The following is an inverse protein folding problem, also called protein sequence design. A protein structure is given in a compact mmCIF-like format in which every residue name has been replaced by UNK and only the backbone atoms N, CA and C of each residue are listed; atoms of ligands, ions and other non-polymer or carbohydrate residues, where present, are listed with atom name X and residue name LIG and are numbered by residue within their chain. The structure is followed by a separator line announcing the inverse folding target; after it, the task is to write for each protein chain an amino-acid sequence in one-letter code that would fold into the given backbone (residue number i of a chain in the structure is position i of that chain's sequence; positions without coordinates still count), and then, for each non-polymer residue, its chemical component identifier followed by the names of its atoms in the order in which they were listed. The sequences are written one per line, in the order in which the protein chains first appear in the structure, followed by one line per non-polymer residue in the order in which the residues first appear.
data_IF_403555439573
#
_entry.id   IF_403555439573
#
_cell.length_a   1.000
_cell.length_b   1.000
_cell.length_c   1.000
_cell.angle_alpha   90.00
_cell.angle_beta   90.00
_cell.angle_gamma   90.00
#
_symmetry.space_group_name_H-M   'P 1'
#
loop_
_entity.id
_entity.type
_entity.pdbx_description
1 polymer ?
#
# COMPACT_ATOMS: atom_id res chain seq x y z
N UNK A 1 31.34 -1.98 0.06
CA UNK A 1 30.30 -1.25 1.36
C UNK A 1 28.69 -2.60 0.83
N UNK A 2 29.20 -3.78 1.20
CA UNK A 2 28.80 -4.93 0.36
C UNK A 2 27.71 -5.75 1.26
N UNK A 3 27.31 -5.59 2.29
CA UNK A 3 26.30 -6.24 3.49
C UNK A 3 24.72 -6.13 3.98
N UNK A 4 24.14 -5.18 3.18
CA UNK A 4 22.55 -5.01 3.32
C UNK A 4 21.69 -5.48 1.99
N UNK A 5 22.59 -6.45 0.65
CA UNK A 5 21.32 -6.75 0.20
C UNK A 5 21.21 -7.97 0.35
N UNK A 6 22.25 -8.61 0.81
CA UNK A 6 22.24 -9.91 1.66
C UNK A 6 20.56 -10.64 2.29
N UNK A 7 20.00 -10.02 3.03
CA UNK A 7 19.16 -10.37 4.03
C UNK A 7 17.85 -10.48 3.07
N UNK A 8 16.46 -10.45 2.25
CA UNK A 8 15.61 -10.64 1.66
C UNK A 8 15.03 -11.77 1.22
N UNK A 9 16.41 -11.38 0.23
CA UNK A 9 15.84 -12.75 -0.92
C UNK A 9 15.92 -13.82 -0.74
N UNK A 10 17.08 -13.98 0.67
CA UNK A 10 17.05 -15.30 1.35
C UNK A 10 16.79 -15.97 2.44
N UNK A 11 15.13 -14.83 2.28
CA UNK A 11 14.09 -15.04 3.40
C UNK A 11 13.50 -16.04 2.27
N UNK A 12 13.22 -15.06 0.88
CA UNK A 12 12.29 -15.84 -0.34
C UNK A 12 12.92 -16.70 -0.50
N UNK A 13 13.87 -17.41 -0.98
CA UNK A 13 14.31 -18.62 -1.12
C UNK A 13 14.41 -19.38 0.33
N UNK A 14 14.52 -19.05 1.29
CA UNK A 14 14.23 -20.28 2.66
C UNK A 14 13.01 -20.45 2.35
N UNK A 15 11.80 -19.50 2.03
CA UNK A 15 10.49 -19.56 2.51
C UNK A 15 10.56 -20.93 1.22
N UNK A 16 10.56 -20.07 -0.06
CA UNK A 16 10.60 -21.62 -1.20
C UNK A 16 11.19 -22.79 -0.88
N UNK A 17 12.47 -23.08 -0.29
CA UNK A 17 12.75 -24.64 0.61
C UNK A 17 11.71 -24.95 1.73
N UNK A 18 11.04 -23.81 2.38
CA UNK A 18 10.37 -24.66 3.73
C UNK A 18 9.16 -25.37 2.94
N UNK A 19 8.58 -24.59 1.93
CA UNK A 19 7.03 -24.92 1.14
C UNK A 19 7.13 -25.97 0.60
N UNK A 20 8.48 -26.64 -0.04
CA UNK A 20 8.30 -27.36 -0.85
C UNK A 20 8.27 -28.59 -0.37
N UNK A 21 7.28 -29.56 -1.07
CA UNK A 21 6.65 -30.89 0.05
C UNK A 21 7.64 -31.84 0.39
N UNK A 22 8.63 -32.01 -0.03
CA UNK A 22 9.48 -33.21 -0.09
C UNK A 22 10.86 -33.25 -0.13
N UNK A 23 11.77 -32.09 -0.20
CA UNK A 23 13.10 -31.37 0.21
C UNK A 23 13.95 -30.92 0.86
N UNK A 24 12.89 -30.42 1.75
CA UNK A 24 13.25 -29.15 2.73
C UNK A 24 14.37 -28.94 3.29
N UNK A 25 15.16 -30.45 3.84
CA UNK A 25 16.58 -30.80 3.80
C UNK A 25 17.70 -30.27 3.27
N UNK A 26 17.35 -31.07 1.78
CA UNK A 26 18.30 -30.94 0.80
C UNK A 26 18.57 -29.42 0.16
N UNK A 27 17.11 -28.97 0.41
CA UNK A 27 17.46 -26.82 0.06
C UNK A 27 17.95 -26.46 0.99
N UNK A 28 18.13 -26.91 2.26
CA UNK A 28 18.40 -25.90 3.49
C UNK A 28 19.94 -26.45 3.35
N UNK A 29 20.54 -27.48 2.94
CA UNK A 29 21.93 -27.93 2.30
C UNK A 29 22.61 -27.38 1.16
N UNK A 30 21.80 -26.75 -0.08
CA UNK A 30 22.04 -25.94 -1.47
C UNK A 30 22.60 -24.35 -0.70
N UNK A 31 21.48 -24.04 0.18
CA UNK A 31 21.66 -22.95 0.85
C UNK A 31 22.67 -22.66 1.05
N UNK A 32 23.11 -23.25 2.77
CA UNK A 32 24.17 -23.28 3.15
C UNK A 32 25.46 -23.45 2.47
N UNK A 33 25.71 -24.21 1.39
CA UNK A 33 26.81 -24.49 0.29
C UNK A 33 26.43 -23.19 -0.59
N UNK A 34 25.79 -22.61 -0.81
CA UNK A 34 25.86 -21.41 -1.86
C UNK A 34 26.33 -19.98 -0.69
N UNK A 35 25.85 -20.28 0.58
CA UNK A 35 26.48 -19.34 1.56
C UNK A 35 28.12 -19.75 1.72
N UNK A 36 28.44 -20.60 1.58
CA UNK A 36 29.52 -21.32 1.90
C UNK A 36 29.88 -21.46 3.56
N UNK A 37 28.48 -22.06 4.00
CA UNK A 37 28.14 -21.99 5.45
C UNK A 37 27.70 -23.48 5.69
N UNK A 38 27.76 -24.15 6.95
CA UNK A 38 27.32 -25.89 7.39
C UNK A 38 25.67 -25.14 7.20
N UNK A 39 25.22 -26.27 6.92
CA UNK A 39 23.46 -26.17 7.24
C UNK A 39 23.65 -25.55 8.61
N UNK A 40 24.85 -26.40 9.77
CA UNK A 40 24.19 -25.96 11.51
C UNK A 40 24.33 -24.47 11.31
N UNK A 41 25.33 -23.71 10.87
CA UNK A 41 25.57 -22.22 11.04
C UNK A 41 25.04 -21.50 10.29
N UNK A 42 24.25 -21.75 8.71
CA UNK A 42 23.53 -21.56 8.57
C UNK A 42 22.33 -21.20 9.27
N UNK A 43 21.60 -22.46 9.49
CA UNK A 43 20.65 -22.09 10.40
C UNK A 43 20.55 -21.21 11.39
N UNK A 44 21.91 -21.50 11.87
CA UNK A 44 21.98 -20.09 13.47
C UNK A 44 21.77 -18.89 13.20
N UNK A 45 22.51 -18.52 11.99
CA UNK A 45 22.54 -17.60 11.73
C UNK A 45 20.90 -17.01 11.16
N UNK A 46 20.11 -17.73 10.39
CA UNK A 46 18.65 -17.60 10.16
C UNK A 46 17.98 -17.33 11.30
N UNK A 47 18.34 -18.44 12.35
CA UNK A 47 17.31 -18.30 13.34
C UNK A 47 17.64 -16.40 14.41
N UNK A 48 18.80 -16.47 14.47
CA UNK A 48 19.17 -15.32 15.12
C UNK A 48 18.64 -14.42 14.32
N UNK A 49 18.57 -13.84 13.22
CA UNK A 49 17.86 -13.08 12.60
C UNK A 49 16.36 -12.85 12.22
N UNK A 50 15.79 -13.99 11.94
CA UNK A 50 14.27 -14.15 12.12
C UNK A 50 13.50 -14.48 13.46
N UNK A 51 14.82 -14.78 14.61
CA UNK A 51 13.77 -14.93 15.33
C UNK A 51 13.26 -16.47 16.20
N UNK A 52 13.25 -17.06 14.85
CA UNK A 52 12.70 -18.38 14.79
C UNK A 52 13.46 -19.97 14.10
N UNK A 53 13.87 -20.70 14.72
CA UNK A 53 14.72 -22.05 14.01
C UNK A 53 13.54 -21.92 12.82
N UNK A 54 14.12 -21.89 11.27
CA UNK A 54 14.16 -22.86 9.96
C UNK A 54 12.70 -23.86 10.15
N UNK A 55 12.81 -25.16 10.84
CA UNK A 55 12.58 -26.10 11.18
C UNK A 55 11.26 -25.79 12.12
N UNK A 56 11.31 -25.13 13.03
CA UNK A 56 9.91 -24.60 13.79
C UNK A 56 8.99 -23.34 13.23
N UNK A 57 10.11 -22.52 12.47
CA UNK A 57 8.57 -21.63 11.26
C UNK A 57 8.18 -22.65 10.02
N UNK A 58 8.25 -23.90 9.57
CA UNK A 58 8.17 -24.51 8.81
C UNK A 58 6.79 -25.15 9.41
N UNK A 59 7.36 -26.13 10.61
CA UNK A 59 6.02 -26.44 11.31
C UNK A 59 4.83 -25.62 11.69
N UNK A 60 5.11 -24.21 11.99
CA UNK A 60 4.48 -23.31 11.98
C UNK A 60 3.31 -23.15 11.17
N UNK A 61 3.74 -22.95 10.22
CA UNK A 61 3.32 -22.31 8.65
C UNK A 61 2.25 -23.60 8.19
N UNK A 62 2.97 -24.86 8.07
CA UNK A 62 2.48 -25.76 7.76
C UNK A 62 1.08 -26.73 8.36
N UNK A 63 1.07 -26.14 10.02
CA UNK A 63 -0.03 -26.28 11.01
C UNK A 63 -1.12 -24.72 10.32
N UNK A 64 -0.49 -23.88 10.08
CA UNK A 64 -1.56 -22.63 9.96
C UNK A 64 -2.06 -23.59 8.66
N UNK A 65 -1.44 -23.80 7.56
CA UNK A 65 -2.15 -23.91 6.01
C UNK A 65 -3.07 -25.07 6.14
N UNK A 66 -2.71 -26.30 7.18
CA UNK A 66 -3.84 -27.14 7.79
C UNK A 66 -5.02 -26.69 8.86
N UNK A 67 -4.77 -25.62 9.70
CA UNK A 67 -5.84 -25.15 10.15
C UNK A 67 -7.07 -24.24 8.77
N UNK A 68 -6.37 -23.49 7.96
CA UNK A 68 -6.71 -23.28 7.00
C UNK A 68 -7.78 -23.75 5.92
N UNK A 69 -7.21 -25.14 5.62
CA UNK A 69 -7.78 -26.29 4.81
C UNK A 69 -9.30 -26.95 6.00
N UNK A 70 -9.11 -27.86 6.81
CA UNK A 70 -9.76 -27.81 7.49
C UNK A 70 -11.18 -27.01 7.98
N UNK A 71 -10.66 -25.48 7.74
CA UNK A 71 -12.02 -24.29 8.35
C UNK A 71 -12.86 -24.33 6.59
N UNK A 72 -11.95 -24.94 5.60
CA UNK A 72 -12.45 -24.19 4.52
C UNK A 72 -12.95 -26.22 4.01
N UNK A 73 -13.20 -26.84 5.01
CA UNK A 73 -14.12 -28.04 5.26
C UNK A 73 -12.66 -29.32 4.32
N UNK A 74 -11.84 -28.93 4.76
CA UNK A 74 -11.12 -30.39 4.16
C UNK A 74 -11.03 -31.73 5.56
N UNK A 75 -10.65 -32.54 5.14
CA UNK A 75 -10.95 -33.48 6.19
C UNK A 75 -9.45 -33.86 6.84
N UNK A 76 -9.71 -33.77 8.11
CA UNK A 76 -8.45 -33.77 9.34
C UNK A 76 -7.14 -34.68 8.80
N UNK A 77 -7.64 -36.05 8.35
CA UNK A 77 -6.50 -36.78 7.43
C UNK A 77 -5.72 -36.03 6.25
N UNK A 78 -7.00 -35.63 5.53
CA UNK A 78 -6.09 -35.23 4.09
C UNK A 78 -4.80 -33.69 4.74
N UNK A 79 -5.90 -33.04 5.90
CA UNK A 79 -5.05 -32.09 6.11
C UNK A 79 -3.38 -32.34 6.79
N UNK A 80 -3.88 -33.47 7.66
CA UNK A 80 -2.46 -34.07 7.96
C UNK A 80 -1.50 -34.46 7.42
N UNK A 81 -1.95 -35.22 6.26
CA UNK A 81 -0.94 -35.92 5.31
C UNK A 81 -0.13 -34.41 3.92
N UNK A 82 -0.93 -34.18 4.55
CA UNK A 82 -0.78 -32.33 3.60
C UNK A 82 0.17 -31.74 4.15
N UNK A 83 0.29 -31.72 5.09
CA UNK A 83 1.10 -31.02 6.87
C UNK A 83 2.40 -31.91 6.33
N UNK A 84 2.42 -32.91 5.63
CA UNK A 84 3.84 -33.55 5.96
C UNK A 84 4.30 -34.73 7.43
N UNK A 85 2.53 -35.04 8.08
CA UNK A 85 2.96 -35.88 8.99
C UNK A 85 2.60 -37.01 8.04
N UNK A 86 3.60 -38.29 9.27
CA UNK A 86 3.34 -39.85 8.30
C UNK A 86 1.74 -40.53 9.35
N UNK A 87 1.59 -39.75 10.52
CA UNK A 87 0.35 -40.09 11.28
C UNK A 87 -1.02 -38.90 11.83
N UNK A 88 -1.88 -39.19 11.82
CA UNK A 88 -3.42 -38.40 11.71
C UNK A 88 -3.21 -38.37 13.42
N UNK A 89 -2.56 -39.03 13.94
CA UNK A 89 -2.41 -38.76 15.95
C UNK A 89 -1.00 -37.97 15.88
N UNK A 90 0.12 -38.17 14.91
CA UNK A 90 1.05 -37.20 15.23
C UNK A 90 1.03 -35.86 14.81
N UNK A 91 -0.29 -35.41 14.21
CA UNK A 91 -0.78 -34.07 13.67
C UNK A 91 -1.44 -33.91 14.96
N UNK A 92 -2.44 -34.50 15.40
CA UNK A 92 -3.40 -33.87 16.13
C UNK A 92 -2.66 -33.32 17.23
N UNK A 93 -1.89 -34.31 17.96
CA UNK A 93 -1.29 -33.86 19.06
C UNK A 93 -0.24 -32.67 18.93
N UNK A 94 0.24 -32.32 17.54
CA UNK A 94 1.05 -31.23 17.42
C UNK A 94 -0.09 -29.88 16.69
N UNK A 95 -1.27 -29.83 16.60
CA UNK A 95 -2.40 -29.42 16.18
C UNK A 95 -2.93 -28.74 17.64
N UNK A 96 -3.27 -29.84 18.40
CA UNK A 96 -3.95 -29.43 19.47
C UNK A 96 -3.17 -28.66 20.64
N UNK A 97 -1.27 -28.88 20.69
CA UNK A 97 -0.72 -28.02 21.14
C UNK A 97 -0.60 -26.69 20.60
N UNK A 98 -0.91 -26.38 19.63
CA UNK A 98 -0.38 -25.15 19.04
C UNK A 98 -1.74 -24.34 18.90
N UNK A 99 -2.75 -25.12 18.82
CA UNK A 99 -3.71 -24.08 18.98
C UNK A 99 -5.00 -24.20 19.94
N UNK A 100 -4.31 -25.42 20.61
CA UNK A 100 -5.03 -25.66 22.20
C UNK A 100 -6.82 -26.36 22.30
N UNK A 101 -6.62 -26.43 20.95
CA UNK A 101 -7.91 -27.45 20.58
C UNK A 101 -7.87 -28.57 19.36
N UNK A 102 -8.44 -30.01 19.56
CA UNK A 102 -8.31 -30.87 18.28
C UNK A 102 -8.41 -30.31 17.18
N UNK A 103 -8.03 -30.41 15.80
CA UNK A 103 -8.40 -30.50 14.59
C UNK A 103 -9.63 -30.50 14.27
N UNK A 104 -10.47 -31.16 14.58
CA UNK A 104 -11.51 -31.34 14.37
C UNK A 104 -12.98 -30.27 14.77
N UNK A 105 -12.08 -30.02 15.87
CA UNK A 105 -12.81 -29.00 16.84
C UNK A 105 -12.47 -27.26 16.60
N UNK A 106 -11.55 -27.12 15.53
CA UNK A 106 -11.12 -25.68 15.34
C UNK A 106 -12.27 -24.70 14.61
N UNK A 107 -12.90 -23.93 15.08
CA UNK A 107 -13.83 -22.98 15.04
C UNK A 107 -13.84 -22.27 13.34
N UNK A 108 -14.73 -22.10 13.03
CA UNK A 108 -14.85 -21.68 11.51
C UNK A 108 -13.75 -20.33 11.61
N UNK A 109 -13.24 -19.91 10.66
CA UNK A 109 -12.37 -18.94 9.99
C UNK A 109 -13.00 -17.62 10.10
N UNK A 110 -14.60 -17.34 10.73
CA UNK A 110 -14.65 -15.98 11.24
C UNK A 110 -14.63 -15.62 12.39
N UNK A 111 -15.08 -16.83 13.24
CA UNK A 111 -14.78 -17.00 14.74
C UNK A 111 -13.42 -16.75 15.70
N UNK A 112 -12.74 -17.34 14.37
CA UNK A 112 -11.08 -17.80 15.13
C UNK A 112 -10.23 -17.83 13.84
N UNK A 113 -9.27 -16.94 13.72
CA UNK A 113 -8.20 -16.96 12.35
C UNK A 113 -6.99 -18.11 12.87
N UNK A 114 -6.51 -18.73 11.77
CA UNK A 114 -5.78 -19.63 11.47
C UNK A 114 -3.95 -19.25 12.29
N UNK A 115 -3.91 -18.12 11.69
CA UNK A 115 -2.93 -18.10 12.66
C UNK A 115 -2.62 -18.49 14.01
N UNK A 116 -0.67 -18.49 13.58
CA UNK A 116 -0.14 -18.52 15.21
C UNK A 116 0.96 -17.86 15.65
N UNK A 117 1.06 -17.42 16.76
CA UNK A 117 2.25 -16.67 16.89
C UNK A 117 3.56 -16.57 16.93
N UNK A 118 3.77 -16.00 15.56
CA UNK A 118 5.04 -15.72 15.11
C UNK A 118 6.26 -14.88 15.56
N UNK A 119 7.04 -15.10 15.74
CA UNK A 119 8.54 -14.10 16.44
C UNK A 119 8.93 -13.14 15.07
N UNK A 120 8.88 -14.10 14.27
CA UNK A 120 8.88 -13.63 12.66
C UNK A 120 7.90 -12.57 12.13
N UNK A 121 7.10 -12.86 12.37
CA UNK A 121 5.49 -12.35 11.81
C UNK A 121 5.74 -13.22 10.38
N UNK A 122 5.86 -13.69 10.01
CA UNK A 122 5.53 -14.87 8.83
C UNK A 122 4.64 -15.59 9.34
N UNK A 123 3.48 -15.37 8.51
CA UNK A 123 2.39 -16.41 8.06
C UNK A 123 2.15 -17.06 6.94
N UNK A 124 1.35 -17.95 7.08
CA UNK A 124 0.84 -18.82 6.09
C UNK A 124 -0.41 -17.53 5.54
N UNK A 125 -0.75 -17.55 4.16
CA UNK A 125 -1.61 -16.97 3.61
C UNK A 125 -1.88 -17.26 2.30
N UNK A 126 -3.22 -18.21 2.13
CA UNK A 126 -3.82 -18.61 1.35
C UNK A 126 -3.95 -17.54 -0.21
N UNK A 127 -4.13 -17.92 -1.06
CA UNK A 127 -4.14 -19.51 -1.70
C UNK A 127 -2.17 -19.53 -2.17
N UNK A 128 -1.55 -18.66 -1.84
CA UNK A 128 0.03 -18.84 -2.15
C UNK A 128 0.68 -17.48 -1.66
N UNK A 129 0.13 -16.76 -0.58
CA UNK A 129 1.41 -16.12 -0.33
C UNK A 129 1.83 -15.90 1.33
N UNK A 130 3.17 -15.42 1.83
CA UNK A 130 3.31 -15.29 3.06
C UNK A 130 3.03 -14.17 3.53
N UNK A 131 2.60 -13.67 4.66
CA UNK A 131 2.05 -12.95 5.20
C UNK A 131 3.41 -12.18 5.95
N UNK A 132 3.87 -11.66 6.45
CA UNK A 132 4.71 -10.45 7.20
C UNK A 132 4.28 -9.99 7.79
N UNK A 133 3.72 -10.01 9.00
CA UNK A 133 3.51 -9.20 10.23
C UNK A 133 4.98 -8.40 10.26
N UNK A 134 4.51 -7.26 10.16
CA UNK A 134 5.76 -6.04 11.15
C UNK A 134 5.97 -6.32 12.67
N UNK A 135 5.14 -6.97 13.16
CA UNK A 135 5.42 -6.26 14.47
C UNK A 135 5.52 -5.41 15.24
N UNK A 136 4.10 -5.35 16.04
CA UNK A 136 3.48 -3.85 16.60
C UNK A 136 2.60 -2.89 15.59
N UNK A 137 1.76 -2.68 16.12
CA UNK A 137 0.63 -2.44 15.53
C UNK A 137 0.95 -0.89 15.29
N UNK A 138 1.97 -0.39 14.47
CA UNK A 138 2.08 0.54 13.27
C UNK A 138 0.84 0.16 12.23
N UNK A 139 -0.40 1.03 12.46
CA UNK A 139 -1.13 1.43 11.81
C UNK A 139 -0.47 1.60 9.94
N UNK A 140 -0.93 0.39 9.36
CA UNK A 140 -0.02 0.32 8.02
C UNK A 140 0.63 0.89 7.10
N UNK A 141 1.89 1.35 7.87
CA UNK A 141 1.95 2.97 7.50
C UNK A 141 1.03 3.88 7.83
N UNK A 142 0.99 5.06 7.98
CA UNK A 142 0.24 6.04 8.08
C UNK A 142 -0.23 6.16 6.35
N UNK A 143 -1.39 5.56 6.02
CA UNK A 143 -1.59 4.97 4.68
C UNK A 143 -2.56 6.81 4.26
N UNK A 144 -3.23 7.29 5.20
CA UNK A 144 -3.46 8.96 4.93
C UNK A 144 -2.09 9.57 4.59
N UNK A 145 -1.30 9.25 4.89
CA UNK A 145 0.16 10.20 4.41
C UNK A 145 0.48 9.46 3.49
N UNK A 146 0.47 8.09 2.95
CA UNK A 146 1.00 7.55 1.95
C UNK A 146 0.25 8.19 0.94
N UNK A 147 -1.41 7.81 0.77
CA UNK A 147 -1.75 8.80 -0.05
C UNK A 147 -2.09 10.26 -0.48
N UNK A 148 -1.58 10.92 0.64
CA UNK A 148 -1.14 12.40 0.37
C UNK A 148 -0.12 12.48 -0.79
N UNK A 149 0.86 11.62 0.00
CA UNK A 149 2.26 12.05 -0.61
C UNK A 149 2.38 11.36 -2.09
N UNK A 150 1.41 10.37 -2.33
CA UNK A 150 1.16 9.98 -3.57
C UNK A 150 0.87 10.43 -4.04
N UNK A 151 -0.40 11.32 -3.80
CA UNK A 151 -1.51 12.67 -4.55
C UNK A 151 -0.69 13.41 -5.31
N UNK A 152 0.09 14.45 -4.21
CA UNK A 152 1.12 15.69 -4.41
C UNK A 152 2.13 15.15 -5.38
N UNK A 153 2.62 14.00 -5.18
CA UNK A 153 3.90 13.39 -6.40
C UNK A 153 2.98 13.13 -8.12
N UNK A 154 2.31 12.29 -7.81
CA UNK A 154 1.40 11.95 -9.34
C UNK A 154 1.05 13.13 -9.63
N UNK A 155 0.61 14.31 -8.77
CA UNK A 155 -0.08 15.22 -9.60
C UNK A 155 1.17 16.11 -10.22
N UNK A 156 2.40 16.16 -9.84
CA UNK A 156 3.55 17.07 -10.23
C UNK A 156 3.71 16.00 -11.31
N UNK A 157 3.93 14.66 -11.68
CA UNK A 157 4.16 14.17 -12.42
C UNK A 157 3.61 14.27 -13.47
N UNK A 158 2.20 14.10 -13.15
CA UNK A 158 1.39 14.62 -14.46
C UNK A 158 1.20 15.74 -15.15
N UNK A 159 1.75 16.93 -14.81
CA UNK A 159 1.80 18.37 -14.61
C UNK A 159 2.81 18.50 -15.47
N UNK A 160 4.12 18.04 -15.19
CA UNK A 160 5.35 17.87 -15.59
C UNK A 160 5.67 17.46 -17.26
N UNK A 161 4.66 16.25 -17.36
CA UNK A 161 4.09 15.29 -18.32
C UNK A 161 3.07 16.32 -19.46
N UNK A 162 3.05 16.98 -19.20
CA UNK A 162 2.00 18.05 -19.66
C UNK A 162 3.02 19.57 -20.52
N UNK A 163 4.32 19.70 -19.97
CA UNK A 163 5.46 20.20 -20.30
C UNK A 163 5.69 19.93 -21.70
N UNK A 164 5.28 20.72 -23.18
CA UNK A 164 5.51 21.09 -24.34
C UNK A 164 4.36 20.30 -24.69
N UNK A 165 2.98 19.83 -24.58
CA UNK A 165 1.48 20.13 -25.25
C UNK A 165 1.43 20.75 -25.42
N UNK A 166 1.42 20.96 -27.33
CA UNK A 166 0.92 22.15 -28.14
C UNK A 166 -0.47 22.95 -27.39
N UNK A 167 -0.81 24.13 -27.61
CA UNK A 167 -1.57 24.98 -27.14
C UNK A 167 -3.49 24.54 -27.65
N UNK A 168 -3.21 24.20 -28.69
CA UNK A 168 -4.44 23.65 -29.15
C UNK A 168 -4.91 22.15 -29.00
N UNK A 169 -4.06 21.44 -28.92
CA UNK A 169 -4.54 20.21 -28.04
C UNK A 169 -4.90 20.16 -26.45
N UNK A 170 -3.77 21.34 -25.71
CA UNK A 170 -4.31 21.69 -24.09
C UNK A 170 -5.15 22.17 -23.75
N UNK A 171 -5.91 23.00 -25.00
CA UNK A 171 -7.38 23.42 -24.87
C UNK A 171 -8.19 22.74 -25.69
N UNK A 172 -8.17 21.94 -26.68
CA UNK A 172 -9.12 20.54 -26.98
C UNK A 172 -10.31 20.28 -26.43
N UNK A 173 -11.41 20.87 -26.38
CA UNK A 173 -12.37 20.32 -25.66
C UNK A 173 -12.58 18.79 -25.78
N UNK A 174 -12.43 17.57 -25.55
CA UNK A 174 -12.61 16.45 -25.83
C UNK A 174 -13.64 15.81 -24.36
N UNK A 175 -14.33 16.29 -23.66
CA UNK A 175 -15.55 16.03 -22.47
C UNK A 175 -16.74 16.61 -23.00
N UNK A 176 -17.44 17.38 -23.94
CA UNK A 176 -18.55 18.82 -23.84
C UNK A 176 -19.32 18.27 -22.85
N UNK A 177 -19.54 19.46 -21.64
CA UNK A 177 -20.13 19.59 -20.89
C UNK A 177 -19.73 18.61 -19.63
N UNK A 178 -18.70 18.16 -19.59
CA UNK A 178 -18.18 17.16 -18.40
C UNK A 178 -18.00 18.34 -17.31
N UNK A 179 -18.26 17.59 -15.84
CA UNK A 179 -17.63 18.53 -14.67
C UNK A 179 -17.90 17.10 -14.03
N UNK A 180 -16.90 17.24 -12.80
CA UNK A 180 -16.64 16.69 -12.04
C UNK A 180 -17.13 16.76 -10.70
N UNK A 181 -17.47 18.26 -10.07
CA UNK A 181 -18.36 18.57 -9.65
C UNK A 181 -19.03 19.60 -10.13
N UNK A 182 -20.23 20.18 -10.02
CA UNK A 182 -21.21 21.01 -10.33
C UNK A 182 -20.81 22.19 -10.05
N UNK A 183 -20.46 22.38 -8.66
CA UNK A 183 -19.69 24.02 -8.57
C UNK A 183 -18.22 24.43 -9.00
N UNK A 184 -17.34 23.48 -9.26
CA UNK A 184 -16.19 23.53 -9.73
C UNK A 184 -16.07 23.90 -10.86
N UNK A 185 -16.43 23.95 -11.72
CA UNK A 185 -16.36 24.50 -12.99
C UNK A 185 -16.76 23.23 -14.55
N UNK A 186 -15.92 23.89 -15.44
CA UNK A 186 -15.90 22.85 -16.33
C UNK A 186 -15.02 21.88 -16.85
N UNK A 187 -14.69 20.58 -16.70
CA UNK A 187 -13.31 19.70 -16.91
C UNK A 187 -13.30 18.90 -18.17
N UNK A 188 -13.50 19.82 -19.51
CA UNK A 188 -13.67 19.55 -20.59
C UNK A 188 -12.41 19.37 -21.51
N UNK A 189 -11.53 20.31 -21.00
CA UNK A 189 -10.41 20.60 -21.86
C UNK A 189 -9.23 19.88 -20.68
N UNK A 190 -7.61 19.57 -21.09
CA UNK A 190 -6.41 18.88 -20.43
C UNK A 190 -6.20 20.79 -19.46
N UNK A 191 -6.59 21.71 -20.37
CA UNK A 191 -6.16 22.88 -19.19
C UNK A 191 -6.81 23.08 -18.06
N UNK A 192 -8.23 22.75 -18.21
CA UNK A 192 -9.38 22.62 -16.71
C UNK A 192 -8.53 21.63 -15.78
N UNK A 193 -8.84 20.37 -16.48
CA UNK A 193 -8.33 19.00 -15.69
C UNK A 193 -6.70 19.65 -14.93
N UNK A 194 -5.97 19.97 -15.62
CA UNK A 194 -4.82 20.26 -15.01
C UNK A 194 -4.90 21.74 -13.64
N UNK A 195 -6.19 22.42 -13.93
CA UNK A 195 -5.71 23.78 -13.53
C UNK A 195 -6.62 23.20 -12.03
N UNK A 196 -7.85 22.48 -11.99
CA UNK A 196 -8.26 21.89 -10.74
C UNK A 196 -7.30 21.14 -10.02
N UNK A 197 -6.18 20.20 -11.05
CA UNK A 197 -5.33 19.26 -10.00
C UNK A 197 -4.10 20.34 -9.13
N UNK A 198 -4.07 21.13 -9.75
CA UNK A 198 -2.97 22.16 -8.88
C UNK A 198 -3.19 22.50 -8.20
N UNK A 199 -4.57 23.28 -8.19
CA UNK A 199 -5.17 24.07 -7.22
C UNK A 199 -6.49 23.63 -6.16
N UNK A 200 -7.14 22.78 -6.44
CA UNK A 200 -8.32 22.53 -5.92
C UNK A 200 -8.37 22.56 -4.09
N UNK A 201 -6.68 22.02 -3.47
CA UNK A 201 -6.91 22.00 -2.37
C UNK A 201 -6.12 23.48 -1.50
N UNK A 202 -6.31 24.48 -2.68
CA UNK A 202 -6.28 26.05 -2.04
C UNK A 202 -7.21 26.49 -0.88
N UNK A 203 -8.32 26.48 -1.62
CA UNK A 203 -9.41 27.08 -0.52
C UNK A 203 -9.67 25.75 0.82
N UNK A 204 -9.54 24.96 0.74
CA UNK A 204 -9.46 24.13 1.52
C UNK A 204 -8.32 24.54 2.70
N UNK A 205 -6.93 25.32 2.07
CA UNK A 205 -6.02 25.47 3.00
C UNK A 205 -6.17 26.64 3.63
N UNK A 206 -7.23 27.90 2.60
CA UNK A 206 -7.46 29.25 3.03
C UNK A 206 -8.13 28.77 4.17
N UNK A 207 -9.07 27.98 4.43
CA UNK A 207 -10.19 27.78 5.18
C UNK A 207 -9.83 27.08 6.67
N UNK A 208 -8.67 26.11 6.43
CA UNK A 208 -8.27 25.69 7.46
C UNK A 208 -7.41 26.45 8.39
N UNK A 209 -6.56 27.31 7.83
CA UNK A 209 -6.12 28.04 8.16
C UNK A 209 -6.26 29.74 8.50
N UNK A 210 -7.83 29.27 8.22
CA UNK A 210 -8.49 31.13 8.59
C UNK A 210 -7.63 32.58 7.92
N UNK A 211 -6.94 32.04 6.28
CA UNK A 211 -6.86 33.08 5.29
C UNK A 211 -8.06 33.14 4.35
N UNK A 212 -7.95 34.96 4.08
CA UNK A 212 -9.04 34.94 2.77
C UNK A 212 -9.19 34.21 1.64
N UNK A 213 -10.43 34.36 1.03
CA UNK A 213 -10.66 33.77 -0.48
C UNK A 213 -9.25 33.80 -1.42
N UNK A 214 -9.10 32.72 -1.80
CA UNK A 214 -7.89 32.33 -2.53
C UNK A 214 -7.72 32.67 -3.89
N UNK A 215 -6.77 33.63 -4.50
CA UNK A 215 -6.67 33.83 -5.93
C UNK A 215 -6.82 32.41 -6.65
N UNK A 216 -7.19 32.34 -6.81
CA UNK A 216 -7.12 30.66 -8.15
C UNK A 216 -6.98 30.78 -8.81
N UNK A 217 -6.56 32.17 -9.80
CA UNK A 217 -6.18 32.33 -10.88
C UNK A 217 -6.42 32.70 -12.16
N UNK A 218 -6.00 33.56 -13.01
CA UNK A 218 -6.31 33.05 -14.71
C UNK A 218 -5.44 32.55 -15.71
N UNK A 219 -4.19 32.39 -14.82
CA UNK A 219 -3.08 31.69 -15.57
C UNK A 219 -3.14 30.20 -15.46
N UNK A 220 -3.51 29.74 -16.68
CA UNK A 220 -3.75 27.71 -16.66
C UNK A 220 -2.46 27.79 -17.60
N UNK A 221 -1.55 28.14 -17.72
CA UNK A 221 -0.33 27.14 -18.10
C UNK A 221 0.19 26.79 -17.58
N UNK A 222 1.34 25.41 -17.83
CA UNK A 222 1.46 24.00 -17.29
C UNK A 222 3.04 25.34 -16.38
N UNK A 223 3.58 25.84 -16.75
CA UNK A 223 4.72 26.07 -15.97
C UNK A 223 4.20 26.79 -14.98
N UNK A 224 3.01 27.69 -14.58
CA UNK A 224 2.43 28.90 -13.90
C UNK A 224 1.73 27.72 -12.54
N UNK A 225 0.69 26.83 -13.39
CA UNK A 225 0.69 25.49 -12.19
C UNK A 225 0.94 24.77 -11.95
N UNK A 226 2.29 24.00 -12.46
CA UNK A 226 3.08 23.53 -11.32
C UNK A 226 4.24 24.36 -10.42
N UNK A 227 4.08 25.28 -10.56
CA UNK A 227 4.87 26.44 -9.80
C UNK A 227 3.59 26.34 -8.28
N UNK A 228 2.64 26.86 -8.94
CA UNK A 228 1.49 26.70 -7.85
C UNK A 228 1.28 25.68 -6.70
N UNK A 229 1.15 24.24 -7.96
CA UNK A 229 0.83 22.92 -7.28
C UNK A 229 2.35 22.85 -6.03
N UNK A 230 3.59 23.44 -6.63
CA UNK A 230 4.39 23.04 -6.02
C UNK A 230 4.50 23.98 -4.32
N UNK A 231 3.76 25.08 -4.15
CA UNK A 231 3.91 25.42 -3.35
C UNK A 231 2.61 25.17 -2.50
N UNK A 232 1.27 24.65 -3.38
CA UNK A 232 0.25 24.18 -2.39
C UNK A 232 0.69 22.82 -1.64
N UNK A 233 1.36 22.34 -2.12
CA UNK A 233 1.51 20.90 -1.94
C UNK A 233 2.64 20.72 -0.69
N UNK A 234 3.45 21.79 -0.46
CA UNK A 234 4.02 21.90 0.56
C UNK A 234 3.58 22.28 1.78
N UNK A 235 2.39 23.24 1.73
CA UNK A 235 1.64 24.00 2.88
C UNK A 235 0.54 22.73 3.31
N UNK A 236 -0.10 21.59 1.81
CA UNK A 236 -0.94 20.83 2.69
C UNK A 236 -0.11 19.47 3.23
N UNK A 237 1.08 19.30 3.21
CA UNK A 237 1.58 18.30 3.68
C UNK A 237 1.97 18.69 5.52
N UNK A 238 2.50 19.70 5.22
CA UNK A 238 2.64 20.27 6.71
C UNK A 238 1.14 20.41 7.44
N UNK A 239 0.17 20.55 6.65
CA UNK A 239 -0.90 21.06 7.41
C UNK A 239 -1.77 19.40 7.90
N UNK A 240 -1.22 18.76 6.66
CA UNK A 240 -2.05 16.80 7.43
C UNK A 240 -0.89 16.64 8.71
N UNK A 241 0.20 16.90 8.60
CA UNK A 241 1.36 16.19 9.62
C UNK A 241 0.98 17.19 10.84
N UNK A 242 0.69 18.49 11.23
CA UNK A 242 -0.05 18.89 12.05
C UNK A 242 -0.68 17.88 12.49
N UNK A 243 -2.29 17.75 12.11
CA UNK A 243 -3.86 16.99 11.76
C UNK A 243 -2.79 15.73 13.02
N UNK A 244 -2.66 15.13 11.97
CA UNK A 244 -2.13 13.11 12.39
C UNK A 244 -1.02 13.62 13.97
N UNK A 245 -0.21 14.99 14.12
CA UNK A 245 0.39 14.91 15.15
C UNK A 245 -0.70 15.28 16.88
N UNK A 246 -1.69 16.06 16.05
CA UNK A 246 -2.06 16.40 16.82
C UNK A 246 -3.71 15.91 17.31
N UNK A 247 -3.58 14.40 16.42
CA UNK A 247 -4.63 13.17 16.48
C UNK A 247 -6.33 14.21 16.06
N UNK A 248 -5.55 15.30 15.48
CA UNK A 248 -6.87 16.34 15.24
C UNK A 248 -8.21 16.07 14.29
N UNK A 249 -7.93 14.51 13.52
CA UNK A 249 -8.69 14.25 12.75
C UNK A 249 -10.32 14.38 12.39
N UNK A 250 -10.83 14.18 13.72
CA UNK A 250 -12.36 14.53 14.43
C UNK A 250 -12.52 16.38 14.39
N UNK A 251 -11.37 17.29 14.24
CA UNK A 251 -11.52 18.62 14.62
C UNK A 251 -12.34 18.90 13.37
N UNK A 252 -13.39 20.04 13.51
CA UNK A 252 -14.07 20.57 12.65
C UNK A 252 -13.45 21.86 12.00
N UNK A 253 -14.26 22.00 10.44
CA UNK A 253 -13.76 23.34 10.10
C UNK A 253 -14.88 24.13 9.33
N UNK A 254 -15.11 25.17 10.11
CA UNK A 254 -16.76 26.33 9.57
C UNK A 254 -16.08 26.53 8.17
N UNK A 255 -16.70 26.25 6.99
CA UNK A 255 -16.05 27.59 5.93
C UNK A 255 -17.07 28.72 5.90
N UNK A 256 -16.68 29.69 5.83
CA UNK A 256 -17.39 30.72 5.97
C UNK A 256 -17.23 31.50 5.14
N UNK A 257 -16.15 31.00 3.79
CA UNK A 257 -16.55 31.14 2.43
C UNK A 257 -17.98 30.87 1.63
N UNK A 258 -18.15 29.53 1.98
CA UNK A 258 -19.49 29.35 1.56
C UNK A 258 -20.45 29.69 1.72
N UNK A 259 -21.61 29.78 1.29
CA UNK A 259 -22.44 30.27 1.41
C UNK A 259 -24.23 29.62 1.43
N UNK A 260 -24.89 29.09 1.97
CA UNK A 260 -24.48 29.71 3.66
C UNK A 260 -23.39 28.62 4.03
N UNK A 261 -22.45 29.07 5.39
CA UNK A 261 -21.81 28.58 5.60
C UNK A 261 -21.60 27.23 6.48
N UNK A 262 -20.67 26.32 5.68
CA UNK A 262 -20.82 24.56 5.75
C UNK A 262 -19.78 24.54 6.89
N UNK A 263 -20.06 22.99 8.08
CA UNK A 263 -18.99 22.72 8.97
C UNK A 263 -18.67 21.10 8.24
N UNK A 264 -17.28 21.02 8.12
CA UNK A 264 -16.57 19.85 7.98
C UNK A 264 -15.32 18.81 8.62
N UNK A 265 -15.27 17.74 8.47
CA UNK A 265 -14.45 17.65 9.53
C UNK A 265 -12.79 17.47 8.21
N UNK A 266 -12.10 17.46 9.13
CA UNK A 266 -10.43 17.65 8.82
C UNK A 266 -10.68 16.43 7.83
N UNK A 267 -10.76 14.70 8.58
CA UNK A 267 -11.09 14.01 8.05
C UNK A 267 -11.83 13.81 6.82
N UNK A 268 -13.46 14.38 6.72
CA UNK A 268 -13.68 14.34 5.72
C UNK A 268 -13.11 15.13 4.60
N UNK A 269 -12.53 16.55 4.67
CA UNK A 269 -11.93 17.56 3.81
C UNK A 269 -10.78 16.60 2.93
N UNK A 270 -9.58 15.97 3.71
CA UNK A 270 -8.49 15.17 3.14
C UNK A 270 -9.34 13.97 2.00
N UNK A 271 -10.31 13.23 2.59
CA UNK A 271 -11.33 12.25 1.75
C UNK A 271 -11.45 12.99 0.34
N UNK A 272 -12.29 13.92 0.73
CA UNK A 272 -12.72 14.68 -0.51
C UNK A 272 -11.76 14.85 -1.17
N UNK A 273 -11.07 15.61 -1.07
CA UNK A 273 -9.79 16.09 -1.73
C UNK A 273 -9.16 14.80 -2.04
N UNK A 274 -8.49 13.95 -1.35
CA UNK A 274 -7.92 12.69 -2.28
C UNK A 274 -9.08 11.74 -4.14
N UNK A 275 -10.32 11.99 -3.20
CA UNK A 275 -11.16 11.01 -3.78
C UNK A 275 -10.88 11.47 -5.20
N UNK A 276 -11.56 12.95 -5.75
CA UNK A 276 -11.44 13.57 -6.93
C UNK A 276 -10.17 14.42 -7.47
N UNK A 277 -9.30 14.01 -6.61
CA UNK A 277 -7.76 14.15 -7.38
C UNK A 277 -7.30 13.20 -7.85
N UNK A 278 -7.36 11.91 -7.06
CA UNK A 278 -7.35 10.76 -7.61
C UNK A 278 -7.95 10.62 -9.44
N UNK A 279 -9.18 11.04 -9.31
CA UNK A 279 -9.85 10.81 -10.48
C UNK A 279 -9.34 11.61 -11.59
N UNK A 280 -9.32 12.50 -11.41
CA UNK A 280 -8.55 13.87 -12.40
C UNK A 280 -7.03 13.61 -12.83
N UNK A 281 -6.76 13.25 -12.17
CA UNK A 281 -4.69 12.08 -12.58
C UNK A 281 -5.30 11.48 -13.90
N UNK A 282 -6.22 10.26 -13.21
CA UNK A 282 -6.74 9.11 -14.85
C UNK A 282 -6.97 10.08 -15.63
N UNK A 283 -8.15 11.13 -15.36
CA UNK A 283 -9.19 11.75 -16.43
C UNK A 283 -7.83 12.31 -17.43
N UNK A 284 -6.56 13.05 -16.38
CA UNK A 284 -5.21 13.53 -16.90
C UNK A 284 -4.82 13.10 -18.13
N UNK A 285 -4.08 12.04 -17.62
CA UNK A 285 -3.49 10.66 -17.98
C UNK A 285 -4.09 10.01 -19.30
N UNK A 286 -5.25 10.02 -19.63
CA UNK A 286 -6.25 9.55 -20.70
C UNK A 286 -6.42 10.61 -22.08
N UNK A 287 -6.72 12.45 -21.18
CA UNK A 287 -6.13 13.48 -22.27
C UNK A 287 -4.59 13.86 -22.76
N UNK A 288 -3.76 13.36 -21.91
CA UNK A 288 -2.72 13.36 -22.32
C UNK A 288 -1.89 12.33 -23.63
N UNK A 289 -2.45 11.13 -23.21
CA UNK A 289 -2.42 10.35 -24.20
C UNK A 289 -2.82 10.66 -25.49
N UNK A 290 -4.43 11.27 -25.57
CA UNK A 290 -4.97 11.67 -26.61
C UNK A 290 -3.96 12.46 -27.41
N UNK A 291 -3.55 13.94 -26.48
CA UNK A 291 -2.70 14.51 -27.04
C UNK A 291 -1.34 14.34 -27.69
N UNK A 292 -1.04 12.87 -27.43
CA UNK A 292 0.45 12.03 -28.36
C UNK A 292 1.32 11.91 -27.48
N UNK A 293 1.30 12.59 -26.04
CA UNK A 293 2.39 12.07 -24.87
C UNK A 293 3.02 10.75 -24.42
N UNK A 294 3.71 10.61 -24.65
CA UNK A 294 3.95 8.90 -24.37
C UNK A 294 3.68 9.01 -22.41
N UNK A 295 2.63 8.53 -21.86
CA UNK A 295 2.77 8.40 -20.36
C UNK A 295 3.14 6.84 -20.23
N UNK A 296 3.68 6.38 -21.15
CA UNK A 296 3.98 5.04 -20.22
C UNK A 296 4.93 4.69 -18.68
N UNK A 297 5.66 5.65 -18.95
CA UNK A 297 6.46 5.80 -18.07
C UNK A 297 5.75 6.49 -16.45
N UNK A 298 4.59 7.32 -16.49
CA UNK A 298 3.56 7.59 -15.53
C UNK A 298 2.86 6.62 -14.75
N UNK A 299 3.55 5.88 -14.23
CA UNK A 299 2.66 4.55 -13.43
C UNK A 299 1.61 4.94 -12.39
N UNK A 300 0.49 5.16 -12.78
CA UNK A 300 -0.06 5.67 -11.56
C UNK A 300 -0.12 4.67 -10.35
N UNK A 301 0.13 3.53 -9.76
CA UNK A 301 -0.14 2.93 -9.20
C UNK A 301 0.89 3.11 -7.76
N UNK A 302 0.20 3.44 -6.48
CA UNK A 302 0.51 4.10 -5.22
C UNK A 302 1.84 2.90 -5.11
N UNK A 303 1.63 1.10 -5.21
CA UNK A 303 3.01 0.40 -4.75
C UNK A 303 3.49 0.66 -5.74
N UNK A 304 3.70 0.91 -6.76
CA UNK A 304 4.95 1.00 -7.54
C UNK A 304 5.52 2.39 -7.12
N UNK A 305 5.09 3.89 -7.26
CA UNK A 305 5.57 4.96 -6.44
C UNK A 305 6.23 4.65 -5.58
N UNK A 306 5.46 3.90 -4.50
CA UNK A 306 6.37 3.58 -3.47
C UNK A 306 7.33 2.87 -2.94
N UNK A 307 7.15 1.98 -4.21
CA UNK A 307 8.06 1.35 -3.99
C UNK A 307 9.40 1.87 -4.85
N UNK A 308 8.82 2.84 -5.44
CA UNK A 308 10.22 3.65 -6.40
C UNK A 308 10.85 4.52 -5.52
N UNK A 309 10.21 5.46 -4.36
CA UNK A 309 10.14 6.26 -3.84
C UNK A 309 11.46 5.64 -2.50
N UNK A 310 10.77 4.23 -1.87
CA UNK A 310 11.87 3.80 -0.95
C UNK A 310 12.87 2.53 -1.49
N UNK A 311 13.16 3.05 -2.31
CA UNK A 311 14.37 1.43 -3.39
C UNK A 311 13.83 0.51 -2.75
N UNK A 312 12.71 0.39 -2.93
CA UNK A 312 11.60 -1.45 -2.82
C UNK A 312 12.59 -2.04 -2.97
N UNK A 313 12.42 -3.39 -2.34
CA UNK A 313 12.78 -4.70 -2.46
C UNK A 313 13.33 -5.44 -3.45
N UNK A 314 15.03 -4.71 -3.80
CA UNK A 314 15.28 -5.36 -4.61
C UNK A 314 16.89 -6.17 -3.95
#
# INVERSE_FOLDING_TARGET
MTARRLGRDRIRELLDAVLAEREGGAVLNTLAADAHSSSFHFSRQVSRAAGEAPAAMRRRVLLERAAWEIQAGRSVTDAAFAAGYDSVEGFSRAFSRAYGCPPSAMPPRHDRGHWLPAPNGIHFHSPTVLYVDAGQEISAGDVVALMIRHDLDDTAAVLAAAEGVDDDEFRRERLPGHRVLEWAGDETTLANVLHHLALDKLPWLACIEGEDEPDLGVEDDVASLRRRHSEIAARWLAMTRDVERRGAWGDWVVDALCDPPESFLLSQIVAHTLTFSAHRRQLARWMLAQAGVDIRHLDPDPIMWHRRASGGLS
#
